data_IF_817119643861
#
_entry.id   IF_817119643861
#
_cell.length_a   1.000
_cell.length_b   1.000
_cell.length_c   1.000
_cell.angle_alpha   90.00
_cell.angle_beta   90.00
_cell.angle_gamma   90.00
#
_symmetry.space_group_name_H-M   'P 1'
#
loop_
_entity.id
_entity.type
_entity.pdbx_description
1 polymer ?
#
# COMPACT_ATOMS: atom_id res chain seq x y z
N UNK A 1 -72.69 16.67 -33.44
CA UNK A 1 -72.28 16.73 -32.25
C UNK A 1 -70.89 16.67 -32.08
N UNK A 2 -70.25 17.44 -32.41
CA UNK A 2 -69.13 18.35 -31.52
C UNK A 2 -68.80 17.82 -30.36
N UNK A 3 -67.49 18.15 -29.56
CA UNK A 3 -66.75 18.82 -30.19
C UNK A 3 -65.01 18.45 -30.32
N UNK A 4 -64.32 18.77 -30.77
CA UNK A 4 -62.85 18.93 -30.49
C UNK A 4 -62.12 19.73 -29.71
N UNK A 5 -61.89 19.17 -27.88
CA UNK A 5 -60.72 19.76 -27.30
C UNK A 5 -59.79 19.77 -27.75
N UNK A 6 -59.21 20.94 -28.37
CA UNK A 6 -58.01 21.03 -28.53
C UNK A 6 -57.40 21.57 -27.43
N UNK A 7 -56.38 20.98 -26.73
CA UNK A 7 -55.56 21.56 -25.75
C UNK A 7 -54.60 22.35 -26.39
N UNK A 8 -54.74 23.52 -25.82
CA UNK A 8 -53.27 24.95 -26.48
C UNK A 8 -52.51 24.22 -25.53
N UNK A 9 -51.45 23.98 -25.78
CA UNK A 9 -49.75 23.84 -25.09
C UNK A 9 -49.91 25.16 -25.33
N UNK A 10 -49.39 25.55 -24.03
CA UNK A 10 -48.84 27.13 -23.89
C UNK A 10 -47.60 27.12 -23.88
N UNK A 11 -47.03 27.29 -25.33
CA UNK A 11 -45.58 27.10 -25.82
C UNK A 11 -44.74 27.83 -25.10
N UNK A 12 -44.85 28.99 -24.22
CA UNK A 12 -44.20 29.30 -22.97
C UNK A 12 -43.65 28.75 -22.30
N UNK A 13 -44.83 28.37 -21.62
CA UNK A 13 -44.58 27.41 -20.50
C UNK A 13 -43.85 25.95 -20.54
N UNK A 14 -44.13 25.01 -22.06
CA UNK A 14 -43.59 24.02 -22.77
C UNK A 14 -42.02 24.36 -22.76
N UNK A 15 -41.29 25.56 -22.88
CA UNK A 15 -40.01 26.07 -23.19
C UNK A 15 -38.97 26.39 -22.02
N UNK A 16 -40.09 26.79 -21.10
CA UNK A 16 -39.26 26.88 -20.00
C UNK A 16 -39.20 25.72 -18.73
N UNK A 17 -39.80 24.49 -18.95
CA UNK A 17 -39.81 22.81 -18.84
C UNK A 17 -38.70 22.60 -19.21
N UNK A 18 -38.89 22.58 -20.63
CA UNK A 18 -37.45 21.85 -21.13
C UNK A 18 -35.96 22.58 -20.58
N UNK A 19 -36.08 23.67 -20.64
CA UNK A 19 -35.13 24.48 -20.15
C UNK A 19 -34.40 24.28 -18.55
N UNK A 20 -35.27 24.08 -17.90
CA UNK A 20 -35.06 23.38 -16.10
C UNK A 20 -35.00 22.10 -15.84
N UNK A 21 -35.46 21.42 -17.11
CA UNK A 21 -34.43 19.91 -17.27
C UNK A 21 -33.50 19.82 -17.91
N UNK A 22 -33.19 20.27 -19.13
CA UNK A 22 -31.82 20.26 -19.63
C UNK A 22 -31.20 20.60 -18.49
N UNK A 23 -30.91 21.79 -17.79
CA UNK A 23 -29.93 22.29 -16.65
C UNK A 23 -30.06 21.49 -15.73
N UNK A 24 -31.01 20.99 -15.07
CA UNK A 24 -30.75 19.85 -14.06
C UNK A 24 -30.23 18.48 -14.61
N UNK A 25 -30.45 18.03 -15.77
CA UNK A 25 -29.89 17.02 -16.30
C UNK A 25 -28.39 17.40 -16.39
N UNK A 26 -27.93 18.38 -16.99
CA UNK A 26 -26.65 19.02 -17.20
C UNK A 26 -25.98 19.33 -16.00
N UNK A 27 -26.37 20.15 -14.63
CA UNK A 27 -26.14 19.81 -13.46
C UNK A 27 -25.57 18.51 -12.91
N UNK A 28 -26.46 17.61 -12.97
CA UNK A 28 -26.32 16.13 -12.47
C UNK A 28 -25.34 15.58 -12.83
N UNK A 29 -25.45 15.35 -14.36
CA UNK A 29 -24.20 15.00 -15.16
C UNK A 29 -22.50 15.68 -14.77
N UNK A 30 -22.44 17.33 -14.56
CA UNK A 30 -21.20 17.50 -14.44
C UNK A 30 -21.11 17.63 -13.01
N UNK A 31 -22.26 17.14 -12.04
CA UNK A 31 -21.87 17.06 -10.58
C UNK A 31 -21.17 15.53 -10.51
N UNK A 32 -21.89 14.24 -11.50
CA UNK A 32 -21.17 13.07 -11.78
C UNK A 32 -19.87 12.84 -12.32
N UNK A 33 -19.60 13.70 -13.09
CA UNK A 33 -18.16 14.01 -14.08
C UNK A 33 -17.28 14.66 -12.94
N UNK A 34 -17.76 15.53 -12.37
CA UNK A 34 -16.66 16.52 -11.32
C UNK A 34 -16.48 15.81 -9.96
N UNK A 35 -17.67 15.05 -9.50
CA UNK A 35 -17.68 14.43 -8.11
C UNK A 35 -17.07 12.71 -8.42
N UNK A 36 -16.94 12.36 -9.17
CA UNK A 36 -16.12 11.04 -9.41
C UNK A 36 -14.64 10.88 -8.58
N UNK A 37 -14.41 10.78 -7.49
CA UNK A 37 -13.13 9.92 -6.53
C UNK A 37 -12.25 10.10 -7.51
N UNK A 38 -11.10 10.70 -7.96
CA UNK A 38 -10.01 11.01 -8.47
C UNK A 38 -9.40 9.16 -7.87
N UNK A 39 -9.58 8.40 -9.03
CA UNK A 39 -8.70 6.81 -8.63
C UNK A 39 -7.56 7.36 -8.02
N UNK A 40 -7.47 6.47 -6.53
CA UNK A 40 -6.24 6.57 -5.71
C UNK A 40 -5.40 5.89 -6.71
N UNK A 41 -4.66 7.09 -7.01
CA UNK A 41 -3.52 6.48 -8.36
C UNK A 41 -2.35 6.10 -6.98
N UNK A 42 -2.37 4.85 -6.88
CA UNK A 42 -0.86 4.38 -6.93
C UNK A 42 0.27 4.69 -8.15
N UNK A 43 -0.15 5.12 -9.26
CA UNK A 43 0.89 4.99 -10.00
C UNK A 43 2.30 6.64 -9.96
N UNK A 44 1.93 7.56 -8.73
CA UNK A 44 3.30 7.99 -8.65
C UNK A 44 3.96 7.26 -7.23
N UNK A 45 5.20 7.83 -7.57
CA UNK A 45 6.35 7.23 -6.19
C UNK A 45 5.83 7.85 -5.06
N UNK A 46 5.66 7.01 -4.02
CA UNK A 46 5.13 8.07 -2.74
C UNK A 46 6.60 8.23 -1.75
N UNK A 47 7.75 7.59 -2.30
CA UNK A 47 8.87 7.84 -1.53
C UNK A 47 10.30 7.04 -2.41
N UNK A 48 11.21 8.21 -2.94
CA UNK A 48 11.83 7.44 -3.90
C UNK A 48 13.41 6.70 -2.79
N UNK A 49 13.52 6.88 -1.96
CA UNK A 49 14.02 6.14 -0.31
C UNK A 49 13.46 4.96 -0.53
N UNK A 50 12.47 4.68 -0.92
CA UNK A 50 11.85 3.15 -0.55
C UNK A 50 11.28 2.65 -1.62
N UNK A 51 12.61 2.85 -2.70
CA UNK A 51 12.75 2.02 -3.94
C UNK A 51 13.93 1.33 -4.00
N UNK A 52 13.63 0.22 -5.17
CA UNK A 52 14.67 -0.34 -5.71
C UNK A 52 14.84 -0.01 -7.24
N UNK A 53 15.73 0.00 -8.14
CA UNK A 53 15.67 0.16 -9.02
C UNK A 53 16.13 1.47 -9.91
N UNK A 54 15.44 2.02 -10.98
CA UNK A 54 15.75 3.08 -11.68
C UNK A 54 14.41 4.24 -11.11
N UNK A 55 13.96 4.72 -10.57
CA UNK A 55 13.11 5.54 -9.93
C UNK A 55 12.61 6.49 -11.14
N UNK A 56 13.15 6.65 -12.76
CA UNK A 56 12.70 6.84 -13.92
C UNK A 56 12.47 5.72 -14.85
N UNK A 57 12.25 4.66 -14.18
CA UNK A 57 11.56 3.49 -15.05
C UNK A 57 10.17 3.19 -15.42
N UNK A 58 9.93 2.77 -16.94
CA UNK A 58 8.37 3.31 -17.34
C UNK A 58 7.56 2.28 -16.45
N UNK A 59 7.89 1.64 -15.30
CA UNK A 59 7.12 0.16 -14.76
C UNK A 59 7.12 0.62 -13.18
N UNK A 60 6.17 1.22 -12.89
CA UNK A 60 6.34 1.32 -11.24
C UNK A 60 5.58 0.06 -10.87
N UNK A 61 5.83 -0.65 -9.55
CA UNK A 61 5.63 -1.52 -9.17
C UNK A 61 5.31 -1.12 -7.79
N UNK A 62 4.60 -1.36 -7.35
CA UNK A 62 4.03 -1.18 -5.64
C UNK A 62 4.04 -2.47 -5.15
N UNK A 63 5.00 -2.66 -3.87
CA UNK A 63 4.43 -3.54 -2.79
C UNK A 63 3.63 -2.47 -1.64
N UNK A 64 2.36 -2.79 -0.67
CA UNK A 64 2.69 -2.29 0.23
C UNK A 64 2.41 -3.70 1.37
N UNK A 65 3.21 -3.08 2.35
CA UNK A 65 3.62 -4.08 3.38
C UNK A 65 3.16 -4.13 4.69
N UNK A 66 2.73 -4.71 5.66
CA UNK A 66 3.09 -4.69 7.47
C UNK A 66 4.35 -4.73 7.88
N UNK A 67 5.04 -4.43 8.74
CA UNK A 67 6.07 -5.42 8.89
C UNK A 67 5.80 -6.41 10.15
N UNK A 68 4.62 -6.24 10.80
CA UNK A 68 4.17 -7.66 12.01
C UNK A 68 3.48 -8.65 10.75
N UNK A 69 3.32 -8.21 9.92
CA UNK A 69 2.56 -9.21 8.76
C UNK A 69 3.62 -10.78 8.14
N UNK A 70 3.20 -11.93 8.77
CA UNK A 70 3.91 -13.06 8.56
C UNK A 70 4.24 -13.35 6.69
N UNK A 71 3.42 -12.88 6.13
CA UNK A 71 3.11 -13.51 4.80
C UNK A 71 4.05 -11.96 4.34
N UNK A 72 4.14 -10.90 4.69
CA UNK A 72 4.91 -9.70 4.34
C UNK A 72 6.04 -10.04 4.88
N UNK A 73 6.68 -11.12 5.74
CA UNK A 73 8.04 -11.43 6.08
C UNK A 73 8.54 -12.67 5.01
N UNK A 74 7.44 -13.85 4.65
CA UNK A 74 7.95 -14.63 4.21
C UNK A 74 7.98 -14.21 2.53
N UNK A 75 7.22 -13.47 1.82
CA UNK A 75 7.43 -12.91 0.80
C UNK A 75 9.15 -11.99 0.40
N UNK A 76 9.14 -11.18 1.82
CA UNK A 76 10.53 -10.01 1.86
C UNK A 76 12.07 -10.59 2.07
N UNK A 77 11.58 -12.56 2.59
CA UNK A 77 12.65 -13.25 2.72
C UNK A 77 13.11 -13.79 1.66
N UNK A 78 11.99 -14.56 0.39
CA UNK A 78 11.85 -15.17 -0.59
C UNK A 78 12.47 -14.10 -1.59
N UNK A 79 12.13 -12.93 -1.26
CA UNK A 79 12.88 -12.00 -2.44
C UNK A 79 14.15 -11.66 -2.02
N UNK A 80 14.74 -11.55 -1.10
CA UNK A 80 16.43 -11.22 -0.61
C UNK A 80 16.64 -12.45 -1.07
N UNK A 81 16.25 -13.38 -0.84
CA UNK A 81 17.08 -14.80 -0.92
C UNK A 81 18.13 -14.52 -2.18
N UNK A 82 17.34 -13.67 -3.27
CA UNK A 82 18.13 -13.68 -4.40
C UNK A 82 18.02 -12.07 -5.01
N UNK A 83 18.32 -11.29 -3.94
CA UNK A 83 18.66 -10.20 -4.16
C UNK A 83 19.30 -9.40 -5.51
N UNK A 84 20.32 -9.61 -5.74
CA UNK A 84 21.35 -9.52 -7.02
C UNK A 84 20.59 -9.76 -8.16
N UNK A 85 19.68 -11.26 -8.13
CA UNK A 85 18.70 -11.59 -9.46
C UNK A 85 17.59 -10.49 -9.77
N UNK A 86 16.84 -10.21 -8.33
CA UNK A 86 15.87 -9.23 -8.57
C UNK A 86 16.16 -7.97 -8.94
N UNK A 87 17.07 -6.89 -8.82
CA UNK A 87 17.37 -6.35 -9.08
C UNK A 87 17.94 -6.21 -10.59
N UNK A 88 18.47 -7.48 -10.80
CA UNK A 88 18.82 -7.90 -12.58
C UNK A 88 17.53 -7.82 -13.02
N UNK A 89 16.71 -7.86 -12.56
CA UNK A 89 14.92 -8.56 -13.49
C UNK A 89 14.74 -7.10 -13.15
N UNK A 90 14.92 -6.20 -12.17
CA UNK A 90 13.82 -5.05 -12.55
C UNK A 90 15.18 -4.11 -13.83
N UNK A 91 16.15 -4.06 -13.50
CA UNK A 91 16.92 -3.29 -14.79
C UNK A 91 16.68 -3.72 -16.12
N UNK A 92 16.27 -5.18 -16.37
CA UNK A 92 16.21 -5.60 -17.52
C UNK A 92 14.92 -5.57 -18.08
N UNK A 93 13.81 -5.23 -17.37
CA UNK A 93 12.29 -4.78 -17.45
C UNK A 93 11.81 -3.23 -17.18
N UNK A 94 13.04 -2.44 -17.04
CA UNK A 94 12.60 -1.53 -16.64
C UNK A 94 11.78 -0.82 -15.72
N UNK A 95 12.13 -1.45 -14.63
CA UNK A 95 10.88 -1.67 -13.72
C UNK A 95 11.80 -0.60 -12.34
N UNK A 96 10.84 0.06 -11.41
CA UNK A 96 11.43 0.55 -10.04
C UNK A 96 10.47 -0.05 -9.71
N UNK A 97 10.54 -0.89 -8.44
CA UNK A 97 10.11 -1.48 -7.16
C UNK A 97 9.77 -0.68 -5.83
N UNK A 98 8.79 0.19 -5.47
CA UNK A 98 8.77 0.48 -4.60
C UNK A 98 7.82 -0.53 -3.12
N UNK A 99 8.59 0.13 -2.19
CA UNK A 99 7.84 -0.89 -0.80
C UNK A 99 7.15 0.56 -0.12
N UNK A 100 5.59 -0.04 0.10
CA UNK A 100 4.61 1.24 0.94
C UNK A 100 4.87 0.34 2.28
N UNK A 101 5.25 0.99 3.70
CA UNK A 101 4.79 0.61 4.57
C UNK A 101 3.71 1.26 5.50
N UNK A 102 2.82 -0.02 6.26
CA UNK A 102 1.74 0.61 6.41
C UNK A 102 1.61 -0.09 8.22
N UNK A 103 0.38 0.46 9.04
CA UNK A 103 -0.02 0.17 10.32
C UNK A 103 -0.91 -0.97 9.72
N UNK A 104 -1.76 -1.73 8.36
CA UNK A 104 -2.06 -2.40 8.36
C UNK A 104 -3.28 -3.67 9.60
N UNK A 105 -2.46 -4.10 10.14
CA UNK A 105 -2.85 -5.14 11.09
C UNK A 105 -2.94 -3.99 12.83
N UNK A 106 -2.64 -2.93 12.78
CA UNK A 106 -3.16 -2.30 13.82
C UNK A 106 -4.53 -2.50 14.91
N UNK A 107 -5.26 -2.83 13.97
CA UNK A 107 -6.64 -3.06 14.42
C UNK A 107 -6.60 -4.61 15.28
N UNK A 108 -5.89 -5.33 14.71
CA UNK A 108 -5.74 -6.78 15.05
C UNK A 108 -4.91 -7.31 16.33
N UNK A 109 -5.39 -7.27 16.89
CA UNK A 109 -4.92 -7.77 18.40
C UNK A 109 -3.49 -6.93 19.23
N UNK A 110 -3.02 -7.78 19.73
CA UNK A 110 -1.93 -7.24 20.57
C UNK A 110 -1.05 -6.83 19.43
N UNK A 111 -0.52 -7.94 18.56
CA UNK A 111 0.81 -7.79 17.53
C UNK A 111 0.17 -7.14 16.72
N UNK A 112 -0.77 -6.65 16.43
CA UNK A 112 -1.23 -5.60 15.22
C UNK A 112 -1.02 -3.69 16.04
N UNK A 113 -1.54 -4.12 17.30
CA UNK A 113 -0.68 -2.69 17.79
C UNK A 113 0.40 -2.36 18.19
N UNK A 114 1.72 -3.60 17.64
CA UNK A 114 2.84 -3.02 17.56
C UNK A 114 2.91 -2.75 15.75
N UNK A 115 2.29 -2.81 14.91
CA UNK A 115 2.22 -2.39 13.59
C UNK A 115 2.57 -0.35 13.43
N UNK A 116 1.91 -0.06 13.76
CA UNK A 116 2.15 1.35 14.17
C UNK A 116 3.61 1.86 14.43
N UNK A 117 4.12 1.81 15.57
CA UNK A 117 5.28 1.49 16.36
C UNK A 117 6.32 0.63 15.01
N UNK A 118 6.45 -0.50 14.33
CA UNK A 118 7.44 -1.07 13.39
C UNK A 118 7.20 -0.19 12.18
N UNK A 119 6.19 0.33 11.45
CA UNK A 119 6.12 0.80 10.57
C UNK A 119 6.60 2.12 10.67
N UNK A 120 6.36 2.74 11.07
CA UNK A 120 7.25 4.14 12.07
C UNK A 120 8.61 4.20 12.10
N UNK A 121 9.21 3.05 12.80
CA UNK A 121 10.54 3.05 12.57
C UNK A 121 11.30 2.36 11.16
N UNK A 122 10.44 1.96 10.47
CA UNK A 122 11.03 1.39 9.16
C UNK A 122 11.16 3.14 8.43
N UNK A 123 10.22 3.81 8.41
CA UNK A 123 9.94 4.98 7.69
C UNK A 123 11.02 5.19 8.29
N UNK A 124 11.64 5.91 9.30
CA UNK A 124 12.48 6.53 10.04
C UNK A 124 13.90 6.02 9.78
N UNK A 125 14.23 4.99 9.12
CA UNK A 125 15.00 4.83 8.57
C UNK A 125 15.66 5.82 7.32
N UNK A 126 14.53 6.19 6.62
CA UNK A 126 15.13 6.56 5.68
C UNK A 126 15.82 8.04 5.96
N UNK A 127 15.37 8.84 7.26
CA UNK A 127 16.75 9.83 7.30
C UNK A 127 17.94 10.01 7.31
N UNK A 128 18.30 8.57 7.11
CA UNK A 128 19.77 8.55 7.01
C UNK A 128 20.00 7.17 5.78
N UNK A 129 18.74 7.50 4.89
CA UNK A 129 19.42 6.66 3.53
C UNK A 129 19.18 4.94 3.83
N UNK A 130 18.87 4.80 4.66
CA UNK A 130 18.83 3.19 5.41
C UNK A 130 17.85 2.16 5.32
N UNK A 131 16.60 2.49 4.71
CA UNK A 131 15.01 2.44 4.60
C UNK A 131 15.18 0.11 4.55
N UNK A 132 16.11 0.30 3.43
CA UNK A 132 16.64 -1.50 2.90
C UNK A 132 16.48 -1.97 4.10
N UNK A 133 18.24 -1.71 4.42
CA UNK A 133 18.96 -2.06 5.82
C UNK A 133 18.14 -2.67 7.05
N UNK A 134 17.26 -1.66 7.17
CA UNK A 134 16.09 -1.59 8.40
C UNK A 134 15.25 -2.12 8.30
N UNK A 135 14.47 -2.78 6.95
CA UNK A 135 13.57 -3.05 6.56
C UNK A 135 13.66 -4.73 6.93
N UNK A 136 14.83 -4.86 5.80
CA UNK A 136 15.59 -6.67 6.33
C UNK A 136 15.78 -6.64 7.51
N UNK A 137 16.28 -5.90 8.03
CA UNK A 137 16.94 -6.19 9.82
C UNK A 137 15.46 -6.59 10.56
N UNK A 138 14.41 -5.52 10.34
CA UNK A 138 13.46 -5.90 11.12
C UNK A 138 12.62 -7.16 10.87
N UNK A 139 12.28 -7.30 9.36
CA UNK A 139 11.73 -8.93 9.24
C UNK A 139 12.62 -9.94 9.52
N UNK A 140 14.00 -10.08 9.73
CA UNK A 140 14.25 -10.86 10.02
C UNK A 140 14.84 -10.97 11.47
N UNK A 141 14.80 -10.04 11.91
CA UNK A 141 14.16 -10.27 13.57
C UNK A 141 13.05 -10.82 14.04
N UNK A 142 12.14 -10.25 13.08
CA UNK A 142 10.37 -10.59 13.49
C UNK A 142 10.01 -12.03 13.22
N UNK A 143 10.81 -12.71 11.92
CA UNK A 143 11.19 -14.22 11.99
C UNK A 143 11.78 -15.11 13.05
N UNK A 144 12.97 -14.45 13.63
CA UNK A 144 14.00 -15.07 14.37
C UNK A 144 13.13 -15.08 15.90
N UNK A 145 12.32 -14.30 16.34
CA UNK A 145 11.61 -13.80 17.34
C UNK A 145 10.57 -14.03 17.48
N UNK A 146 9.58 -14.11 16.84
CA UNK A 146 8.20 -13.99 16.60
C UNK A 146 7.33 -15.18 15.52
N UNK A 147 7.46 -15.39 13.69
CA UNK A 147 7.29 -15.84 13.24
C UNK A 147 7.32 -17.34 12.86
N UNK A 148 8.56 -17.74 12.93
CA UNK A 148 9.23 -18.77 12.85
C UNK A 148 8.93 -20.08 14.47
N UNK A 149 8.48 -19.36 15.59
CA UNK A 149 7.99 -19.89 16.87
C UNK A 149 6.86 -20.19 16.57
N UNK A 150 5.62 -19.83 15.57
CA UNK A 150 4.97 -20.17 15.45
C UNK A 150 3.54 -19.46 15.93
N UNK A 151 4.42 -18.01 16.67
CA UNK A 151 3.58 -16.85 17.51
C UNK A 151 3.31 -16.36 16.32
N UNK A 152 2.06 -16.79 15.72
CA UNK A 152 1.55 -15.63 15.01
C UNK A 152 0.79 -14.61 15.22
N UNK A 153 0.02 -13.24 14.53
CA UNK A 153 -0.27 -12.03 14.25
C UNK A 153 -2.01 -12.23 15.32
N UNK A 154 -1.96 -13.72 16.04
CA UNK A 154 -3.04 -13.70 16.73
C UNK A 154 -3.62 -13.08 17.82
N UNK A 155 -4.65 -13.20 18.24
CA UNK A 155 -5.11 -12.30 19.61
C UNK A 155 -4.76 -13.07 20.89
N UNK A 156 -4.03 -12.10 21.39
CA UNK A 156 -2.97 -13.12 22.81
C UNK A 156 -1.90 -13.82 22.59
N UNK A 157 -1.08 -13.79 21.86
CA UNK A 157 -0.19 -14.28 21.31
C UNK A 157 0.87 -14.02 22.67
N UNK A 158 1.63 -14.96 23.36
CA UNK A 158 2.58 -14.21 23.99
C UNK A 158 4.01 -13.99 23.46
N UNK A 159 4.05 -13.30 24.23
CA UNK A 159 5.56 -12.68 23.39
C UNK A 159 5.79 -11.38 22.83
N UNK A 160 4.43 -10.85 22.40
CA UNK A 160 4.80 -9.57 21.85
C UNK A 160 4.95 -8.21 22.29
N UNK A 161 4.51 -8.60 23.97
CA UNK A 161 4.71 -7.49 25.06
C UNK A 161 6.64 -7.14 24.96
N UNK A 162 7.37 -7.41 24.53
CA UNK A 162 8.81 -6.88 24.60
C UNK A 162 9.06 -6.25 23.31
N UNK A 163 8.12 -6.05 22.53
CA UNK A 163 8.45 -5.59 21.21
C UNK A 163 7.49 -3.92 21.26
N UNK A 164 8.22 -3.32 22.05
CA UNK A 164 8.32 -1.92 22.58
C UNK A 164 9.12 -1.16 21.75
N UNK A 165 9.01 0.32 22.00
CA UNK A 165 10.08 1.11 21.54
C UNK A 165 11.76 0.98 21.36
N UNK A 166 11.97 0.15 22.41
CA UNK A 166 13.27 0.01 22.44
C UNK A 166 13.58 -0.95 21.77
N UNK A 167 12.95 -2.52 21.46
CA UNK A 167 12.94 -3.02 20.87
C UNK A 167 12.97 -2.30 19.07
N UNK A 168 12.31 -1.44 18.64
CA UNK A 168 12.79 -1.17 16.93
C UNK A 168 14.36 -0.22 17.46
N UNK A 169 14.37 0.24 18.15
CA UNK A 169 15.33 1.25 18.24
C UNK A 169 16.78 0.47 18.09
N UNK A 170 16.61 -0.82 18.98
CA UNK A 170 17.71 -1.83 19.08
C UNK A 170 18.31 -2.35 17.58
N UNK A 171 17.29 -2.30 16.63
CA UNK A 171 17.03 -2.90 15.22
C UNK A 171 17.83 -2.02 14.50
N UNK A 172 17.66 -1.00 14.97
CA UNK A 172 18.34 0.16 14.25
C UNK A 172 19.71 0.14 14.68
N UNK A 173 19.97 -0.05 15.96
CA UNK A 173 21.27 0.53 16.40
C UNK A 173 22.28 -0.68 15.69
N UNK A 174 21.68 -2.06 16.31
CA UNK A 174 22.64 -3.42 15.46
C UNK A 174 22.95 -3.04 13.98
N UNK A 175 22.40 -2.10 12.92
CA UNK A 175 22.69 -1.66 11.99
C UNK A 175 23.55 -0.50 11.71
N UNK A 176 23.48 0.23 12.64
CA UNK A 176 24.67 1.43 13.10
C UNK A 176 23.64 3.14 12.35
N UNK A 177 22.13 3.04 12.81
CA UNK A 177 21.71 3.93 12.19
C UNK A 177 22.12 4.79 13.56
N UNK A 178 22.01 6.17 13.25
CA UNK A 178 22.78 7.20 14.57
C UNK A 178 21.32 7.86 14.66
N UNK A 179 21.48 9.75 15.08
CA UNK A 179 20.78 10.01 16.02
C UNK A 179 19.69 10.73 15.04
N UNK A 180 19.99 10.96 13.31
CA UNK A 180 18.82 11.25 12.45
C UNK A 180 17.15 10.34 12.95
N UNK A 181 17.80 8.89 12.60
CA UNK A 181 16.94 7.73 13.08
C UNK A 181 16.33 7.64 14.72
N UNK A 182 16.78 8.04 15.14
CA UNK A 182 16.62 7.91 17.02
C UNK A 182 15.82 9.03 17.22
N UNK A 183 16.04 10.00 16.68
CA UNK A 183 15.09 11.35 16.98
C UNK A 183 14.27 11.17 16.09
N UNK A 184 14.09 10.76 14.84
CA UNK A 184 12.86 10.77 14.07
C UNK A 184 11.34 10.20 14.36
N UNK A 185 12.05 8.82 15.35
CA UNK A 185 10.91 7.53 15.72
C UNK A 185 10.64 8.42 17.38
N UNK A 186 11.78 8.89 18.24
CA UNK A 186 11.92 9.32 19.72
C UNK A 186 10.27 10.84 18.84
N UNK A 187 10.36 11.51 18.26
CA UNK A 187 9.31 12.27 18.09
C UNK A 187 8.41 12.06 17.04
N UNK A 188 8.01 10.85 16.82
CA UNK A 188 6.93 10.73 16.03
C UNK A 188 6.71 11.49 14.62
N UNK A 189 7.79 11.61 13.93
CA UNK A 189 8.16 12.09 12.51
C UNK A 189 7.52 11.75 11.60
N UNK A 190 6.99 10.34 11.42
CA UNK A 190 6.60 9.06 10.40
C UNK A 190 5.45 8.77 10.71
N UNK A 191 4.84 9.11 11.79
CA UNK A 191 3.20 8.32 11.91
C UNK A 191 2.14 8.46 11.34
N UNK A 192 2.47 10.13 10.49
CA UNK A 192 1.14 11.08 9.78
C UNK A 192 1.72 10.29 8.70
N UNK A 193 2.82 9.68 8.49
CA UNK A 193 3.16 9.38 6.80
C UNK A 193 2.76 8.08 7.25
N UNK A 194 2.84 6.93 7.86
CA UNK A 194 2.27 5.89 7.92
C UNK A 194 1.16 6.01 7.87
N UNK A 195 0.09 6.30 8.56
CA UNK A 195 -1.55 6.52 8.52
C UNK A 195 -1.90 6.97 7.29
N UNK A 196 -1.14 8.00 6.79
CA UNK A 196 -1.99 8.01 5.36
C UNK A 196 -1.76 6.96 4.37
N UNK A 197 -0.22 6.41 4.11
CA UNK A 197 0.15 5.16 3.36
C UNK A 197 -1.29 4.35 3.76
N UNK A 198 -1.62 3.58 5.31
CA UNK A 198 -2.58 2.55 5.41
C UNK A 198 -3.57 3.42 4.77
N UNK A 199 -4.39 4.83 4.85
CA UNK A 199 -5.63 5.16 5.23
C UNK A 199 -6.01 5.30 3.10
N UNK A 200 -4.36 5.08 2.57
CA UNK A 200 -4.60 4.96 1.30
C UNK A 200 -4.81 3.79 0.58
N UNK A 201 -4.04 3.08 0.98
CA UNK A 201 -4.05 1.19 0.68
C UNK A 201 -5.34 1.23 0.92
N UNK A 202 -5.95 1.00 2.32
CA UNK A 202 -7.01 0.45 2.10
C UNK A 202 -8.30 1.20 1.56
N UNK A 203 -8.43 2.15 1.14
CA UNK A 203 -9.23 2.99 -0.31
C UNK A 203 -9.25 2.04 -1.21
N UNK A 204 -7.55 1.83 -1.80
CA UNK A 204 -7.63 0.66 -2.68
C UNK A 204 -7.87 -0.25 -2.55
N UNK A 205 -7.62 -1.18 -2.17
CA UNK A 205 -8.03 -2.61 -1.33
C UNK A 205 -9.47 -2.73 -1.34
N UNK A 206 -10.00 -1.76 -0.63
CA UNK A 206 -11.73 -1.91 -0.46
C UNK A 206 -12.18 -1.83 -2.06
N UNK A 207 -11.51 -1.04 -3.10
CA UNK A 207 -12.03 -0.78 -4.30
C UNK A 207 -12.17 -2.06 -5.64
N UNK A 208 -10.33 -2.68 -5.34
CA UNK A 208 -10.44 -4.19 -5.81
C UNK A 208 -10.96 -4.99 -4.91
N UNK A 209 -11.51 -5.13 -4.04
CA UNK A 209 -12.19 -6.60 -3.42
C UNK A 209 -11.17 -7.26 -3.02
N UNK A 210 -10.10 -6.56 -2.65
CA UNK A 210 -8.52 -7.59 -2.35
C UNK A 210 -8.44 -7.02 -0.95
N UNK A 211 -8.43 -7.79 0.17
CA UNK A 211 -8.05 -8.05 1.82
C UNK A 211 -7.28 -8.42 2.18
N UNK A 212 -6.11 -8.67 1.67
CA UNK A 212 -4.49 -9.05 1.86
C UNK A 212 -3.74 -8.44 1.88
N UNK A 213 -2.62 -8.25 2.87
CA UNK A 213 -0.94 -8.26 2.91
C UNK A 213 -0.42 -9.35 2.94
N UNK A 214 0.66 -9.71 1.73
CA UNK A 214 0.97 -8.10 1.39
C UNK A 214 0.29 -7.92 0.05
N UNK A 215 0.01 -6.60 -0.41
CA UNK A 215 -0.43 -6.05 -1.57
C UNK A 215 -0.06 -5.25 -2.76
N UNK A 216 -0.40 -5.89 -3.89
CA UNK A 216 0.88 -5.79 -5.27
C UNK A 216 -0.53 -4.94 -6.11
N UNK A 217 0.16 -3.79 -6.63
CA UNK A 217 -0.05 -3.37 -7.80
C UNK A 217 0.98 -2.73 -8.85
N UNK A 218 0.54 -3.47 -9.96
CA UNK A 218 1.15 -2.93 -11.38
C UNK A 218 0.26 -2.43 -12.63
N UNK A 219 0.01 -0.96 -12.65
CA UNK A 219 -0.52 -0.97 -13.59
C UNK A 219 -2.37 -1.27 -13.29
N UNK A 220 -2.74 -1.97 -14.13
CA UNK A 220 -3.96 -2.95 -13.83
C UNK A 220 -3.69 -4.34 -13.51
N UNK A 221 -2.71 -4.64 -13.12
CA UNK A 221 -2.72 -5.78 -12.25
C UNK A 221 -2.55 -5.43 -10.48
N UNK A 222 -3.32 -6.17 -9.76
CA UNK A 222 -3.59 -6.16 -8.76
C UNK A 222 -3.37 -7.61 -8.03
N UNK A 223 -3.35 -7.68 -6.63
CA UNK A 223 -3.48 -8.79 -6.12
C UNK A 223 -2.75 -8.89 -4.91
N UNK A 224 -3.12 -9.75 -3.71
CA UNK A 224 -2.79 -9.64 -2.44
C UNK A 224 -2.24 -11.13 -1.87
N UNK A 225 -1.70 -11.14 -0.96
CA UNK A 225 -1.24 -12.05 -0.17
C UNK A 225 -0.25 -12.67 -0.74
N UNK A 226 0.58 -13.95 -0.10
CA UNK A 226 1.60 -14.63 -0.73
C UNK A 226 1.35 -16.47 0.38
N UNK A 227 2.02 -17.00 -0.76
CA UNK A 227 2.15 -18.95 -0.22
C UNK A 227 3.34 -18.85 0.20
N UNK A 228 3.21 -18.93 1.82
CA UNK A 228 4.76 -19.15 2.47
C UNK A 228 5.76 -20.65 1.86
N UNK A 229 5.32 -20.94 0.80
CA UNK A 229 5.61 -22.18 0.10
C UNK A 229 6.84 -22.14 -0.84
N UNK A 230 6.09 -20.88 -1.52
CA UNK A 230 7.31 -19.73 -2.21
C UNK A 230 8.46 -19.17 -2.20
N UNK A 231 9.61 -19.32 -3.43
CA UNK A 231 10.65 -18.54 -3.46
C UNK A 231 10.09 -17.57 -4.47
N UNK A 232 11.74 -17.09 -5.15
CA UNK A 232 12.05 -15.70 -5.91
C UNK A 232 11.22 -16.12 -7.27
N UNK A 233 11.49 -17.57 -7.31
CA UNK A 233 10.79 -17.62 -9.24
C UNK A 233 9.07 -17.53 -8.74
N UNK A 234 8.51 -18.02 -8.08
CA UNK A 234 7.51 -18.18 -7.92
C UNK A 234 6.96 -16.52 -8.06
N UNK A 235 7.35 -15.65 -7.04
CA UNK A 235 7.00 -14.30 -6.73
C UNK A 235 7.56 -13.22 -8.89
N UNK A 236 8.65 -14.07 -9.25
CA UNK A 236 8.54 -13.30 -10.84
C UNK A 236 7.86 -13.94 -11.34
N UNK A 237 7.26 -15.22 -11.67
CA UNK A 237 6.40 -15.67 -12.48
C UNK A 237 5.12 -14.89 -11.77
N UNK A 238 4.88 -15.24 -10.76
CA UNK A 238 2.56 -14.90 -10.64
C UNK A 238 2.85 -13.37 -10.16
N UNK A 239 3.78 -12.66 -9.82
CA UNK A 239 3.84 -10.85 -9.21
C UNK A 239 4.30 -10.40 -10.62
N UNK A 240 5.84 -10.51 -10.80
CA UNK A 240 6.40 -9.43 -11.83
C UNK A 240 5.77 -9.65 -13.19
N UNK A 241 5.68 -11.00 -14.00
CA UNK A 241 6.03 -11.15 -15.02
C UNK A 241 4.37 -11.11 -15.19
N UNK A 242 3.23 -11.46 -14.03
CA UNK A 242 1.67 -11.03 -14.56
C UNK A 242 1.71 -9.52 -14.47
N UNK A 243 2.16 -9.00 -14.05
CA UNK A 243 1.95 -7.64 -14.02
C UNK A 243 2.43 -7.18 -15.52
N UNK A 244 3.42 -7.28 -15.88
CA UNK A 244 4.02 -7.02 -16.91
C UNK A 244 3.14 -7.43 -18.49
N UNK A 245 2.14 -8.81 -18.18
CA UNK A 245 1.66 -9.11 -19.12
C UNK A 245 0.23 -8.07 -19.32
N UNK A 246 -0.06 -7.56 -18.34
CA UNK A 246 -1.98 -7.13 -17.95
C UNK A 246 -1.60 -5.57 -18.65
N UNK A 247 -0.50 -4.85 -18.99
CA UNK A 247 -0.19 -3.65 -19.62
C UNK A 247 -1.44 -3.44 -21.12
#
# INVERSE_FOLDING_TARGET
>A
MNDSDYVTINKKGAWLRIAVMTLTIGGIIAAMVLGTPKEADLGAIWDERTTIGNVKAKNHYVMTTDIMCPYCDYFSRALMSKQAEFEKYLAENDIVFEVRVTDFLNEYGEAGAKSEQAAEATLCATEENRFWDYYHKAMRSLDEDYHSRGIANAKGAPGITHMDADYWLKIGQEIGLGDSFRKCYKEHKMLDKVRENTKKTAQIMQKSNSGGMPYFKFGKFETSGFDKSWGFEEIKRYYLDAGLRTK
#
